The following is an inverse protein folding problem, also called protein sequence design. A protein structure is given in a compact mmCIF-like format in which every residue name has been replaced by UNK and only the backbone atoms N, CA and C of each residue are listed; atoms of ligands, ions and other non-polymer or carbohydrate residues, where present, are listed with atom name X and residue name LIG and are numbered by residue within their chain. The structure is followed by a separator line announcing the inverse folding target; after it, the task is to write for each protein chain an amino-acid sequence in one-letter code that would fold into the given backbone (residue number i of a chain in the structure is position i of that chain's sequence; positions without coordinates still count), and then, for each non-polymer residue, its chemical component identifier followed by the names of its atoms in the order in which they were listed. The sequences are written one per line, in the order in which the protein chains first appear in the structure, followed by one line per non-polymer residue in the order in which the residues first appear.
data_IF_066334036863
#
_entry.id   IF_066334036863
#
_cell.length_a   1.000
_cell.length_b   1.000
_cell.length_c   1.000
_cell.angle_alpha   90.00
_cell.angle_beta   90.00
_cell.angle_gamma   90.00
#
_symmetry.space_group_name_H-M   'P 1'
#
loop_
_entity.id
_entity.type
_entity.pdbx_description
1 polymer ?
#
# COMPACT_ATOMS: atom_id res chain seq x y z
N UNK A 1 13.56 -14.04 -18.35
CA UNK A 1 11.79 -13.49 -17.97
C UNK A 1 11.37 -12.50 -17.35
N UNK A 2 10.50 -11.84 -17.64
CA UNK A 2 10.76 -10.47 -17.04
C UNK A 2 9.09 -10.56 -15.86
N UNK A 3 9.59 -9.72 -14.89
CA UNK A 3 9.15 -9.95 -13.74
C UNK A 3 7.75 -8.04 -13.87
N UNK A 4 7.22 -8.73 -15.54
CA UNK A 4 6.20 -7.05 -15.72
C UNK A 4 4.95 -7.12 -14.88
N UNK A 5 4.31 -6.27 -14.59
CA UNK A 5 3.55 -6.00 -13.71
C UNK A 5 2.27 -5.96 -13.96
N UNK A 6 1.08 -7.19 -14.04
CA UNK A 6 0.11 -6.76 -15.01
C UNK A 6 -0.92 -5.65 -14.30
N UNK A 7 -1.93 -5.89 -16.23
CA UNK A 7 -2.45 -4.49 -15.83
C UNK A 7 -3.94 -4.40 -14.35
N UNK A 8 -4.26 -6.00 -14.07
CA UNK A 8 -4.79 -5.78 -12.73
C UNK A 8 -4.52 -5.42 -11.37
N UNK A 9 -3.07 -6.13 -11.28
CA UNK A 9 -2.25 -5.68 -10.01
C UNK A 9 -2.19 -3.82 -9.97
N UNK A 10 -1.57 -3.73 -11.28
CA UNK A 10 -0.99 -2.66 -11.39
C UNK A 10 -3.03 -1.31 -11.20
N UNK A 11 -3.85 -1.48 -11.84
CA UNK A 11 -5.28 -0.62 -11.20
C UNK A 11 -5.80 -1.34 -10.03
N UNK A 12 -5.12 -2.30 -9.55
CA UNK A 12 -5.75 -2.32 -8.21
C UNK A 12 -4.60 -1.42 -7.20
N UNK A 13 -3.39 -1.86 -7.65
CA UNK A 13 -2.33 -0.62 -6.22
C UNK A 13 -2.75 1.15 -6.68
N UNK A 14 -3.17 1.38 -7.75
CA UNK A 14 -3.68 2.73 -8.49
C UNK A 14 -4.34 2.91 -7.50
N UNK A 15 -5.92 1.91 -7.51
CA UNK A 15 -6.92 2.30 -6.98
C UNK A 15 -6.46 2.70 -5.40
N UNK A 16 -6.24 1.45 -4.70
CA UNK A 16 -5.70 1.93 -3.38
C UNK A 16 -4.97 2.78 -2.85
N UNK A 17 -3.97 3.37 -3.95
CA UNK A 17 -3.34 5.12 -3.48
C UNK A 17 -4.18 6.14 -3.74
N UNK A 18 -4.99 6.28 -4.80
CA UNK A 18 -6.02 6.96 -4.88
C UNK A 18 -6.94 7.20 -3.66
N UNK A 19 -7.43 6.24 -3.22
CA UNK A 19 -8.03 5.93 -1.88
C UNK A 19 -7.47 6.44 -0.74
N UNK A 20 -6.33 6.13 -0.68
CA UNK A 20 -5.38 6.98 0.54
C UNK A 20 -5.34 8.61 0.33
N UNK A 21 -5.18 8.82 -0.94
CA UNK A 21 -4.86 10.05 -1.18
C UNK A 21 -6.41 10.56 -1.04
N UNK A 22 -7.28 10.10 -1.20
CA UNK A 22 -8.52 11.11 -1.10
C UNK A 22 -9.24 11.09 0.76
N UNK A 23 -8.52 10.50 1.46
CA UNK A 23 -8.28 10.49 2.78
C UNK A 23 -7.37 11.44 3.39
N UNK A 24 -5.95 11.86 2.40
CA UNK A 24 -5.19 12.62 2.72
C UNK A 24 -3.81 11.91 3.30
N UNK A 25 -3.64 10.82 2.47
CA UNK A 25 -2.40 9.73 3.00
C UNK A 25 -1.58 10.91 2.80
N UNK A 26 -0.22 10.99 3.31
CA UNK A 26 0.92 11.32 2.87
C UNK A 26 1.74 10.78 2.29
N UNK A 27 2.77 11.34 0.84
CA UNK A 27 3.83 10.73 0.12
C UNK A 27 3.43 9.34 0.04
N UNK A 28 2.29 9.34 -0.78
CA UNK A 28 2.16 7.59 -1.45
C UNK A 28 2.86 7.09 -2.93
N UNK A 29 3.20 6.68 -2.58
CA UNK A 29 4.36 5.60 -3.44
C UNK A 29 3.56 4.23 -3.61
N UNK A 30 3.65 4.34 -5.18
CA UNK A 30 3.68 2.66 -5.88
C UNK A 30 4.76 1.99 -6.15
N UNK A 31 5.12 1.06 -5.72
CA UNK A 31 6.48 0.78 -5.44
C UNK A 31 6.67 -0.81 -6.38
N UNK A 32 7.59 -0.81 -7.41
CA UNK A 32 7.52 -2.11 -7.96
C UNK A 32 9.02 -3.10 -7.13
N UNK A 33 7.93 -4.31 -6.52
CA UNK A 33 9.19 -5.01 -5.72
C UNK A 33 8.91 -6.52 -6.58
N UNK A 34 8.63 -6.61 -7.43
CA UNK A 34 8.50 -8.02 -8.18
C UNK A 34 9.56 -8.53 -8.24
N UNK A 35 10.88 -7.59 -8.38
CA UNK A 35 11.99 -8.35 -8.82
C UNK A 35 12.84 -8.85 -7.37
N UNK A 36 12.51 -8.60 -6.86
CA UNK A 36 12.68 -9.19 -4.98
C UNK A 36 12.15 -9.75 -4.27
N UNK A 37 10.27 -9.68 -4.83
CA UNK A 37 10.09 -10.51 -3.69
C UNK A 37 9.70 -11.57 -4.79
N UNK A 38 8.96 -12.45 -4.19
CA UNK A 38 8.94 -14.11 -5.31
C UNK A 38 6.71 -13.96 -5.74
N UNK A 39 6.35 -13.36 -4.11
CA UNK A 39 4.53 -13.23 -4.94
C UNK A 39 4.12 -12.11 -4.98
N UNK A 40 4.85 -11.18 -4.62
CA UNK A 40 4.03 -9.53 -4.52
C UNK A 40 4.94 -8.95 -5.74
N UNK A 41 3.75 -8.23 -6.20
CA UNK A 41 4.56 -7.57 -7.43
C UNK A 41 4.21 -5.92 -7.24
N UNK A 42 3.61 -5.58 -6.10
CA UNK A 42 3.75 -3.82 -5.79
C UNK A 42 3.40 -3.41 -4.45
N UNK A 43 4.26 -2.63 -4.19
CA UNK A 43 3.91 -1.87 -2.45
C UNK A 43 3.12 -0.58 -2.65
N UNK A 44 1.77 -0.79 -1.82
CA UNK A 44 1.80 0.99 -1.83
C UNK A 44 2.03 1.15 -0.10
N UNK A 45 2.60 2.34 -0.72
CA UNK A 45 3.09 3.06 0.93
C UNK A 45 2.22 4.34 1.21
N UNK A 46 1.64 4.68 2.43
CA UNK A 46 1.58 5.87 2.56
C UNK A 46 1.88 6.41 3.97
N UNK A 47 1.92 7.22 4.76
CA UNK A 47 1.57 7.46 5.91
C UNK A 47 0.67 8.76 6.70
N UNK A 48 0.52 8.48 7.68
CA UNK A 48 -0.76 9.58 8.49
C UNK A 48 0.09 9.79 9.74
N UNK A 49 -0.17 11.42 10.26
CA UNK A 49 0.02 11.88 11.47
C UNK A 49 -0.34 11.35 12.86
N UNK A 50 -1.29 10.54 13.12
CA UNK A 50 -1.89 9.94 14.18
C UNK A 50 -2.46 8.48 13.81
N UNK A 51 -3.22 7.80 14.56
CA UNK A 51 -3.50 6.30 14.54
C UNK A 51 -4.86 6.41 14.11
N UNK A 52 -5.53 7.41 14.31
CA UNK A 52 -7.19 7.65 13.98
C UNK A 52 -6.80 7.69 12.34
N UNK A 53 -6.09 8.66 11.87
CA UNK A 53 -6.34 8.99 10.40
C UNK A 53 -5.23 7.70 9.64
N UNK A 54 -4.20 7.06 9.99
CA UNK A 54 -4.01 5.47 9.53
C UNK A 54 -5.01 4.89 9.47
N UNK A 55 -5.95 4.55 10.71
CA UNK A 55 -7.21 3.53 10.20
C UNK A 55 -8.21 4.32 9.53
N UNK A 56 -8.45 5.43 9.24
CA UNK A 56 -9.29 6.04 8.44
C UNK A 56 -9.07 5.56 6.95
N UNK A 57 -7.55 5.34 6.68
CA UNK A 57 -7.04 5.69 5.37
C UNK A 57 -7.26 4.08 4.83
N UNK A 58 -6.59 3.03 5.90
CA UNK A 58 -7.05 1.87 5.79
C UNK A 58 -7.85 1.21 5.48
N UNK A 59 -9.20 1.76 6.20
CA UNK A 59 -9.98 1.26 5.96
C UNK A 59 -11.08 1.84 4.74
N UNK A 60 -10.46 2.99 3.88
CA UNK A 60 -11.12 3.38 2.79
C UNK A 60 -10.55 2.80 1.42
N UNK A 61 -8.93 2.61 1.88
CA UNK A 61 -8.61 1.36 0.82
C UNK A 61 -9.20 -0.27 0.39
N UNK A 62 -9.47 -0.62 1.92
CA UNK A 62 -10.50 -1.76 1.84
C UNK A 62 -11.72 -1.91 1.20
N UNK A 63 -12.56 -0.62 1.50
CA UNK A 63 -14.04 -0.29 1.26
C UNK A 63 -13.99 -0.04 -0.43
N UNK A 64 -13.02 0.34 -1.03
CA UNK A 64 -12.73 0.98 -2.28
C UNK A 64 -12.23 -0.38 -3.10
N UNK A 65 -11.43 -1.15 -2.85
CA UNK A 65 -10.67 -2.48 -3.39
C UNK A 65 -12.03 -3.57 -3.18
N UNK A 66 -12.66 -3.72 -2.28
CA UNK A 66 -13.85 -4.37 -2.12
C UNK A 66 -15.03 -4.36 -3.59
N UNK A 67 -15.19 -2.54 -3.09
CA UNK A 67 -16.53 -2.15 -4.42
C UNK A 67 -15.89 -2.02 -5.78
N UNK A 68 -14.64 -1.48 -5.84
CA UNK A 68 -14.17 -1.80 -7.38
C UNK A 68 -13.62 -2.83 -8.30
N UNK A 69 -13.25 -3.68 -7.05
CA UNK A 69 -12.14 -4.31 -7.68
C UNK A 69 -12.58 -6.10 -7.09
N UNK A 70 -13.55 -6.01 -5.91
CA UNK A 70 -14.19 -7.27 -5.19
C UNK A 70 -12.96 -8.00 -4.46
N UNK A 71 -12.37 -7.09 -4.44
CA UNK A 71 -10.83 -7.74 -3.69
C UNK A 71 -11.00 -7.44 -2.22
N UNK A 72 -10.60 -8.18 -1.24
CA UNK A 72 -10.70 -8.11 0.18
C UNK A 72 -9.04 -8.98 0.60
N UNK A 73 -8.23 -8.12 1.70
CA UNK A 73 -7.57 -8.51 1.94
C UNK A 73 -7.39 -10.20 2.43
N UNK A 74 -6.02 -11.00 2.06
CA UNK A 74 -6.00 -12.48 2.27
C UNK A 74 -5.50 -12.36 3.85
N UNK A 75 -4.94 -11.02 4.29
CA UNK A 75 -4.41 -10.93 5.64
C UNK A 75 -4.29 -9.69 5.99
N UNK A 76 -4.36 -9.18 7.05
CA UNK A 76 -4.73 -7.77 7.57
C UNK A 76 -3.60 -7.86 9.22
N UNK A 77 -2.88 -6.85 9.30
CA UNK A 77 -1.66 -6.94 10.28
C UNK A 77 -2.03 -5.33 11.15
N UNK A 78 -1.94 -5.28 12.25
CA UNK A 78 -1.31 -4.15 12.97
C UNK A 78 -2.74 -2.81 13.07
N UNK A 79 -4.24 -3.89 13.25
CA UNK A 79 -5.47 -2.34 13.47
C UNK A 79 -5.54 -2.08 14.81
N UNK A 80 -4.76 -3.23 16.01
CA UNK A 80 -5.32 -2.73 17.15
C UNK A 80 -4.14 -1.66 17.69
N UNK A 81 -3.09 -1.41 16.81
CA UNK A 81 -1.82 -0.18 17.79
C UNK A 81 -1.95 0.71 16.25
N UNK A 82 -2.15 0.42 15.22
CA UNK A 82 -2.16 1.55 14.50
C UNK A 82 -1.54 2.24 13.90
N UNK A 83 0.19 1.82 14.38
CA UNK A 83 1.34 2.23 13.63
C UNK A 83 1.66 1.77 12.32
N UNK A 84 1.71 0.72 12.47
CA UNK A 84 2.18 0.25 10.91
C UNK A 84 0.64 -1.04 10.41
N UNK A 85 -0.72 -0.66 9.82
CA UNK A 85 -1.36 -1.58 9.24
C UNK A 85 -0.81 -2.05 7.70
N UNK A 86 -1.09 -3.01 7.65
CA UNK A 86 -0.50 -4.09 6.51
C UNK A 86 -1.68 -4.46 5.84
N UNK A 87 -2.40 -4.53 4.77
CA UNK A 87 -3.19 -4.95 3.94
C UNK A 87 -2.37 -5.58 3.10
N UNK A 88 -2.55 -7.06 3.15
CA UNK A 88 -2.36 -7.81 2.05
C UNK A 88 -2.98 -8.96 1.34
N UNK A 89 -3.29 -8.29 0.26
CA UNK A 89 -3.90 -9.20 -1.29
C UNK A 89 -2.63 -9.70 -1.94
N UNK A 90 -2.06 -9.95 -1.91
CA UNK A 90 -0.94 -11.22 -2.62
C UNK A 90 -0.58 -10.90 -3.03
N UNK A 91 -1.22 -10.03 -4.61
CA UNK A 91 0.02 -8.98 -5.79
C UNK A 91 0.57 -8.36 -5.17
N UNK A 92 -0.32 -7.12 -4.62
CA UNK A 92 0.01 -5.99 -3.92
C UNK A 92 -0.54 -5.85 -2.34
N UNK A 93 0.60 -5.32 -1.61
CA UNK A 93 0.67 -5.43 -0.67
C UNK A 93 0.73 -3.64 0.26
N UNK A 94 -0.23 -3.19 1.15
CA UNK A 94 -0.59 -1.78 1.27
C UNK A 94 -0.18 -1.37 2.74
N UNK A 95 0.60 -0.58 2.77
CA UNK A 95 1.43 -0.06 3.98
C UNK A 95 0.96 1.03 4.43
N UNK A 96 0.40 1.43 5.24
CA UNK A 96 -0.42 2.68 6.10
C UNK A 96 0.47 2.95 7.44
N UNK A 97 1.12 3.72 7.90
CA UNK A 97 1.93 3.93 8.80
C UNK A 97 1.66 5.02 9.53
N UNK A 98 1.40 5.19 10.71
CA UNK A 98 1.94 6.54 11.26
C UNK A 98 3.43 6.95 11.18
N UNK A 99 3.42 8.44 11.20
CA UNK A 99 4.61 8.96 10.25
C UNK A 99 5.93 8.64 10.93
N UNK A 100 5.94 8.67 12.34
CA UNK A 100 6.85 7.92 13.52
C UNK A 100 7.31 6.95 12.97
N UNK A 101 6.26 6.04 13.03
CA UNK A 101 6.64 4.62 12.43
C UNK A 101 7.44 4.13 10.59
N UNK A 102 6.78 5.47 10.29
CA UNK A 102 7.35 5.46 9.16
C UNK A 102 9.19 5.78 8.65
N UNK A 103 9.07 6.90 9.74
CA UNK A 103 10.46 7.45 9.52
C UNK A 103 11.30 6.43 10.67
N UNK A 104 11.00 5.20 11.50
CA UNK A 104 11.58 4.63 12.23
C UNK A 104 11.87 3.28 11.42
N UNK A 105 10.96 2.49 10.16
CA UNK A 105 11.13 1.76 9.94
C UNK A 105 11.78 1.69 8.16
N UNK A 106 11.60 2.76 7.82
CA UNK A 106 12.14 3.20 6.14
C UNK A 106 12.20 2.40 5.25
N UNK A 107 10.90 1.71 5.58
CA UNK A 107 10.68 0.31 4.33
C UNK A 107 11.01 0.51 2.71
N UNK A 108 10.87 2.04 2.28
CA UNK A 108 11.06 2.32 1.23
C UNK A 108 13.01 2.43 0.67
N UNK A 109 13.72 2.13 1.85
CA UNK A 109 14.89 2.50 1.46
C UNK A 109 15.40 1.35 0.97
N UNK A 110 14.61 0.49 1.64
CA UNK A 110 15.20 -1.01 1.28
C UNK A 110 14.87 -1.13 -0.17
N UNK A 111 14.02 -0.83 -0.96
CA UNK A 111 13.48 -0.70 -2.01
C UNK A 111 13.60 0.70 -2.75
N UNK A 112 14.59 1.36 -2.49
CA UNK A 112 14.56 2.42 -3.14
C UNK A 112 15.59 2.58 -4.79
N UNK A 113 16.02 1.57 -5.05
CA UNK A 113 16.57 1.17 -6.58
C UNK A 113 15.56 1.13 -7.31
N UNK A 114 14.10 0.86 -7.20
CA UNK A 114 13.11 -0.22 -7.60
C UNK A 114 11.99 1.10 -8.17
N UNK A 115 11.63 0.72 -9.56
CA UNK A 115 10.50 1.84 -9.91
C UNK A 115 9.35 1.84 -9.03
N UNK A 116 8.79 3.24 -9.17
CA UNK A 116 7.92 4.10 -8.97
C UNK A 116 6.97 3.76 -9.97
N UNK A 117 5.83 3.79 -9.57
CA UNK A 117 4.78 3.82 -10.78
C UNK A 117 4.09 5.04 -10.47
N UNK A 118 3.63 5.80 -11.68
CA UNK A 118 2.46 7.37 -11.86
C UNK A 118 0.67 6.46 -11.22
N UNK A 119 0.63 6.97 -9.96
CA UNK A 119 -0.70 6.21 -9.44
C UNK A 119 -2.04 7.03 -9.73
N UNK A 120 -1.75 8.81 -10.27
CA UNK A 120 -2.75 9.37 -10.44
C UNK A 120 -3.62 9.00 -11.79
#
# INVERSE_FOLDING_TARGET
MTNAIDDDTLALARTAARAADDKQGADIRVIDVSSVLPIVGLFVVTSAGNPRLVRTIAGEVEDRLRLEHRRSPVRTEGLSESQWILLDYGDVVVHVFADEARRFYEIERLYRDRPNHEWR
#
